data_IF_206435423267
#
_entry.id   IF_206435423267
#
_cell.length_a   1.000
_cell.length_b   1.000
_cell.length_c   1.000
_cell.angle_alpha   90.00
_cell.angle_beta   90.00
_cell.angle_gamma   90.00
#
_symmetry.space_group_name_H-M   'P 1'
#
loop_
_entity.id
_entity.type
_entity.pdbx_description
1 polymer ?
#
# COMPACT_ATOMS: atom_id res chain seq x y z
N UNK A 1 13.54 -2.70 20.17
CA UNK A 1 11.99 -3.04 20.98
C UNK A 1 11.14 -1.74 21.47
N UNK A 2 11.46 -0.03 20.63
CA UNK A 2 10.38 1.14 20.79
C UNK A 2 9.81 0.97 19.84
N UNK A 3 9.45 0.24 18.66
CA UNK A 3 8.60 0.00 17.80
C UNK A 3 6.96 -0.84 18.34
N UNK A 4 6.99 -1.00 19.30
CA UNK A 4 5.91 -1.72 19.99
C UNK A 4 5.15 -1.01 21.57
N UNK A 5 5.58 -0.24 22.13
CA UNK A 5 5.33 0.79 22.79
C UNK A 5 3.94 1.92 22.88
N UNK A 6 3.80 1.81 21.41
CA UNK A 6 2.27 2.84 20.85
C UNK A 6 1.02 1.89 20.89
N UNK A 7 0.86 0.73 21.05
CA UNK A 7 -0.01 -0.13 21.07
C UNK A 7 -0.95 0.16 22.26
N UNK A 8 -1.47 1.11 22.50
CA UNK A 8 -2.10 1.51 23.82
C UNK A 8 -2.85 1.70 23.74
N UNK A 9 -3.59 1.79 22.21
CA UNK A 9 -5.46 1.96 22.38
C UNK A 9 -6.06 0.54 21.41
N UNK A 10 -6.28 -0.31 22.40
CA UNK A 10 -6.59 -1.75 22.34
C UNK A 10 -7.92 -1.25 21.51
N UNK A 11 -9.09 -0.14 21.80
CA UNK A 11 -10.72 0.45 21.23
C UNK A 11 -10.36 0.01 19.76
N UNK A 12 -9.35 -0.01 19.13
CA UNK A 12 -9.46 0.21 17.68
C UNK A 12 -9.59 -0.95 16.63
N UNK A 13 -9.00 -1.94 17.69
CA UNK A 13 -8.47 -3.32 17.16
C UNK A 13 -9.77 -4.59 17.05
N UNK A 14 -10.71 -4.02 17.89
CA UNK A 14 -11.79 -5.24 17.11
C UNK A 14 -12.53 -5.13 16.08
N UNK A 15 -12.16 -4.72 15.06
CA UNK A 15 -12.52 -4.67 13.63
C UNK A 15 -11.85 -6.11 12.90
N UNK A 16 -11.65 -7.02 13.40
CA UNK A 16 -10.76 -8.11 13.05
C UNK A 16 -11.11 -9.87 13.17
N UNK A 17 -12.51 -10.08 13.77
CA UNK A 17 -12.91 -11.63 14.51
C UNK A 17 -14.05 -11.66 14.16
N UNK A 18 -14.77 -12.65 13.39
CA UNK A 18 -15.84 -13.65 12.98
C UNK A 18 -16.57 -13.58 11.87
N UNK A 19 -17.21 -15.16 11.84
CA UNK A 19 -17.74 -15.54 10.30
C UNK A 19 -18.97 -14.48 10.12
N UNK A 20 -18.75 -13.76 8.62
CA UNK A 20 -19.76 -13.46 8.17
C UNK A 20 -20.96 -14.32 8.22
N UNK A 21 -22.29 -13.29 8.46
CA UNK A 21 -23.44 -13.86 8.57
C UNK A 21 -23.62 -14.21 6.80
N UNK A 22 -24.76 -15.62 6.96
CA UNK A 22 -25.47 -15.64 5.28
C UNK A 22 -25.31 -14.56 4.28
N UNK A 23 -24.96 -14.38 2.75
CA UNK A 23 -25.53 -13.57 2.85
C UNK A 23 -27.04 -12.92 2.77
N UNK A 24 -27.69 -11.44 2.94
CA UNK A 24 -29.11 -11.51 3.21
C UNK A 24 -29.85 -12.18 1.56
N UNK A 25 -31.24 -13.22 2.38
CA UNK A 25 -31.63 -13.55 1.34
C UNK A 25 -32.12 -12.65 -0.10
N UNK A 26 -32.06 -12.62 -1.02
CA UNK A 26 -32.72 -12.25 -2.36
C UNK A 26 -34.07 -12.25 -1.74
N UNK A 27 -34.81 -11.70 -0.76
CA UNK A 27 -36.20 -11.38 -1.01
C UNK A 27 -37.09 -11.09 -2.47
N UNK A 28 -37.41 -12.03 -3.01
CA UNK A 28 -38.01 -11.74 -4.01
C UNK A 28 -38.04 -10.02 -4.79
N UNK A 29 -37.40 -9.32 -5.34
CA UNK A 29 -38.09 -8.39 -5.63
C UNK A 29 -39.16 -8.93 -6.62
N UNK A 30 -40.18 -8.38 -6.33
CA UNK A 30 -41.78 -8.34 -7.35
C UNK A 30 -41.11 -7.54 -8.71
N UNK A 31 -41.75 -8.44 -9.59
CA UNK A 31 -41.13 -8.44 -11.14
C UNK A 31 -42.05 -7.02 -11.74
N UNK A 32 -41.49 -6.15 -11.92
CA UNK A 32 -42.36 -4.76 -12.63
C UNK A 32 -43.83 -5.11 -13.83
N UNK A 33 -44.44 -5.22 -12.76
CA UNK A 33 -45.86 -5.50 -13.90
C UNK A 33 -46.13 -4.12 -15.15
N UNK A 34 -45.86 -4.31 -16.08
CA UNK A 34 -47.07 -3.52 -17.28
C UNK A 34 -48.12 -2.75 -16.57
N UNK A 35 -48.39 -1.47 -17.29
CA UNK A 35 -49.75 -0.97 -16.70
C UNK A 35 -50.54 -1.26 -18.05
N UNK A 36 -51.68 -1.42 -17.37
CA UNK A 36 -52.85 -2.17 -18.09
C UNK A 36 -53.48 -0.90 -18.64
N UNK A 37 -53.82 -0.75 -20.12
CA UNK A 37 -54.79 0.94 -20.28
C UNK A 37 -56.38 1.02 -19.87
N UNK A 38 -56.98 1.62 -19.50
CA UNK A 38 -58.09 1.73 -19.27
C UNK A 38 -59.62 1.15 -20.58
N UNK A 39 -60.62 1.00 -20.11
CA UNK A 39 -61.88 0.32 -21.13
C UNK A 39 -62.46 1.15 -21.71
N UNK A 40 -62.65 0.39 -23.09
CA UNK A 40 -63.57 0.84 -23.81
C UNK A 40 -64.14 1.99 -24.63
N UNK A 41 -64.42 1.82 -25.63
CA UNK A 41 -65.76 2.69 -26.58
C UNK A 41 -65.72 2.20 -28.03
N UNK A 42 -66.44 1.61 -28.86
CA UNK A 42 -66.36 1.30 -29.92
C UNK A 42 -68.19 2.03 -30.54
N UNK A 43 -68.42 2.82 -31.23
CA UNK A 43 -68.25 2.00 -32.78
C UNK A 43 -67.86 2.82 -34.36
N UNK A 44 -67.61 1.63 -35.50
CA UNK A 44 -68.04 1.91 -36.52
C UNK A 44 -67.08 3.04 -37.16
N UNK A 45 -66.67 2.94 -38.41
CA UNK A 45 -66.81 2.32 -39.84
C UNK A 45 -65.26 2.81 -40.73
N UNK A 46 -65.34 2.26 -41.92
CA UNK A 46 -64.85 2.82 -43.46
C UNK A 46 -63.69 3.77 -42.72
N UNK A 47 -62.70 4.12 -44.24
CA UNK A 47 -61.92 3.60 -45.02
C UNK A 47 -60.68 4.48 -45.84
N UNK A 48 -60.08 3.94 -46.19
CA UNK A 48 -59.11 4.02 -47.03
C UNK A 48 -58.29 6.06 -47.45
N UNK A 49 -56.86 5.36 -46.94
CA UNK A 49 -55.82 5.98 -47.96
C UNK A 49 -55.24 7.98 -47.46
N UNK A 50 -54.23 8.19 -48.09
CA UNK A 50 -53.12 8.77 -47.24
C UNK A 50 -52.58 10.25 -47.95
N UNK A 51 -52.51 11.20 -47.44
CA UNK A 51 -51.42 12.33 -47.60
C UNK A 51 -52.10 13.48 -48.27
N UNK A 52 -51.65 14.53 -48.05
CA UNK A 52 -50.41 15.22 -47.41
C UNK A 52 -50.71 16.74 -47.06
N UNK A 53 -49.96 17.84 -46.36
CA UNK A 53 -49.30 18.82 -46.01
C UNK A 53 -49.95 20.01 -45.65
N UNK A 54 -49.61 20.27 -43.99
CA UNK A 54 -48.67 21.90 -43.54
C UNK A 54 -50.40 23.03 -44.35
N UNK A 55 -49.90 24.12 -43.24
CA UNK A 55 -50.00 24.70 -42.12
C UNK A 55 -51.32 25.65 -42.03
N UNK A 56 -50.72 26.39 -40.77
CA UNK A 56 -51.14 27.70 -40.25
C UNK A 56 -52.45 27.79 -39.09
N UNK A 57 -51.75 29.04 -38.35
CA UNK A 57 -52.80 30.24 -37.44
C UNK A 57 -54.00 29.77 -36.51
N UNK A 58 -54.10 29.98 -35.02
CA UNK A 58 -53.19 31.17 -34.40
C UNK A 58 -53.49 31.76 -33.54
N UNK A 59 -52.69 32.09 -32.42
CA UNK A 59 -53.60 32.74 -30.83
C UNK A 59 -53.91 31.93 -30.14
N UNK A 60 -54.06 32.53 -28.69
CA UNK A 60 -53.20 33.90 -27.93
C UNK A 60 -52.72 32.81 -26.12
N UNK A 61 -52.01 33.61 -26.15
CA UNK A 61 -51.00 34.61 -24.93
C UNK A 61 -51.70 34.98 -23.92
N UNK A 62 -50.75 33.95 -23.07
CA UNK A 62 -51.03 35.13 -21.70
C UNK A 62 -49.38 34.65 -20.95
N UNK A 63 -48.80 35.35 -21.04
CA UNK A 63 -47.46 35.35 -20.50
C UNK A 63 -47.27 36.44 -18.89
N UNK A 64 -47.08 35.28 -17.99
CA UNK A 64 -46.83 35.77 -16.70
C UNK A 64 -45.62 35.89 -16.67
N UNK A 65 -44.73 37.18 -15.73
CA UNK A 65 -43.72 37.51 -15.37
C UNK A 65 -42.61 37.02 -15.02
N UNK A 66 -41.39 37.50 -15.47
CA UNK A 66 -40.31 36.11 -15.28
C UNK A 66 -39.82 36.71 -13.04
N UNK A 67 -39.86 35.62 -12.48
CA UNK A 67 -39.40 35.39 -10.89
C UNK A 67 -37.43 35.98 -10.66
N UNK A 68 -37.30 36.16 -9.97
CA UNK A 68 -35.90 36.15 -9.83
C UNK A 68 -35.32 35.54 -9.26
N UNK A 69 -33.89 35.16 -9.45
CA UNK A 69 -32.96 33.86 -9.09
C UNK A 69 -32.58 34.28 -7.57
N UNK A 70 -32.64 33.16 -6.85
CA UNK A 70 -32.33 33.30 -5.20
C UNK A 70 -31.01 33.29 -4.93
N UNK A 71 -30.62 33.99 -4.11
CA UNK A 71 -29.47 34.82 -3.44
C UNK A 71 -28.57 33.45 -3.40
N UNK A 72 -27.33 34.22 -3.22
CA UNK A 72 -26.36 32.77 -2.91
C UNK A 72 -25.99 32.29 -1.85
N UNK A 73 -26.39 30.64 -1.60
CA UNK A 73 -26.24 30.35 -0.05
C UNK A 73 -24.88 30.21 0.40
N UNK A 74 -25.25 30.65 1.84
CA UNK A 74 -23.78 30.87 3.30
C UNK A 74 -22.92 29.80 2.87
N UNK A 75 -21.36 30.10 2.61
CA UNK A 75 -20.88 28.50 2.84
C UNK A 75 -20.34 28.31 4.06
N UNK A 76 -20.91 27.16 4.67
CA UNK A 76 -20.65 26.99 5.98
C UNK A 76 -19.05 26.57 6.31
N UNK A 77 -18.53 27.59 7.42
CA UNK A 77 -16.98 27.23 7.60
C UNK A 77 -16.29 25.61 7.86
N UNK A 78 -15.46 25.48 7.06
CA UNK A 78 -14.73 24.23 7.46
C UNK A 78 -14.37 23.97 8.81
N UNK A 79 -14.78 22.96 9.24
CA UNK A 79 -14.14 22.90 10.91
C UNK A 79 -12.54 22.44 10.68
N UNK A 80 -11.85 23.10 11.71
CA UNK A 80 -10.55 23.06 11.85
C UNK A 80 -9.89 21.76 11.97
N UNK A 81 -8.33 21.36 10.64
CA UNK A 81 -8.51 19.98 11.45
C UNK A 81 -8.17 19.68 12.69
N UNK A 82 -8.60 18.53 13.62
CA UNK A 82 -8.32 17.50 14.87
C UNK A 82 -6.57 18.10 14.85
N UNK A 83 -6.11 18.63 16.19
CA UNK A 83 -4.63 19.22 16.47
C UNK A 83 -3.96 17.62 16.65
N UNK A 84 -3.45 17.16 15.22
CA UNK A 84 -2.41 16.28 15.59
C UNK A 84 -1.18 16.48 16.31
N UNK A 85 -1.08 15.92 17.31
CA UNK A 85 0.10 15.60 18.40
C UNK A 85 1.16 16.31 17.93
N UNK A 86 1.65 17.14 18.00
CA UNK A 86 2.95 18.50 17.52
C UNK A 86 4.20 17.84 18.09
N UNK A 87 4.86 16.16 17.75
CA UNK A 87 6.05 15.91 17.68
C UNK A 87 6.41 16.85 16.58
N UNK A 88 7.30 18.05 16.38
CA UNK A 88 7.91 18.64 14.96
C UNK A 88 7.84 17.69 13.87
N UNK A 89 7.71 18.50 12.29
CA UNK A 89 7.90 17.98 11.98
C UNK A 89 8.83 17.18 11.50
N UNK A 90 9.89 17.84 11.42
CA UNK A 90 11.37 17.73 11.43
C UNK A 90 12.27 16.51 12.05
N UNK A 91 11.41 16.28 14.08
CA UNK A 91 11.94 14.63 14.51
C UNK A 91 11.53 13.99 13.65
N UNK A 92 10.56 13.57 12.79
CA UNK A 92 9.88 12.51 12.11
C UNK A 92 10.93 11.91 11.35
N UNK A 93 12.02 13.02 10.71
CA UNK A 93 13.15 12.28 9.75
C UNK A 93 14.78 11.84 10.75
N UNK A 94 14.33 12.27 11.76
CA UNK A 94 15.48 11.31 12.54
C UNK A 94 15.78 9.80 12.06
N UNK A 95 15.44 9.42 12.17
CA UNK A 95 15.22 7.49 11.64
C UNK A 95 15.86 7.46 10.63
N UNK A 96 15.28 8.71 9.33
CA UNK A 96 16.02 8.07 8.54
C UNK A 96 17.11 8.77 7.90
N UNK A 97 17.39 9.89 8.88
CA UNK A 97 18.84 10.60 8.93
C UNK A 97 19.53 9.29 9.70
N UNK A 98 19.17 9.06 10.73
CA UNK A 98 19.87 8.12 11.22
C UNK A 98 20.10 6.65 10.34
N UNK A 99 19.55 6.47 9.72
CA UNK A 99 19.93 4.96 8.77
C UNK A 99 20.66 5.27 7.68
N UNK A 100 20.64 6.91 6.91
CA UNK A 100 21.62 7.12 5.63
C UNK A 100 23.14 7.53 6.41
N UNK A 101 23.06 8.43 7.67
CA UNK A 101 24.19 8.23 8.51
C UNK A 101 25.07 6.59 8.87
N UNK A 102 24.23 5.79 8.80
CA UNK A 102 24.58 4.58 9.31
C UNK A 102 24.94 3.76 7.93
N UNK A 103 24.16 3.87 6.33
CA UNK A 103 24.77 4.12 5.56
C UNK A 103 26.31 4.29 4.68
N UNK A 104 26.10 5.83 4.93
CA UNK A 104 27.21 6.94 5.25
C UNK A 104 28.57 5.91 6.29
N UNK A 105 28.83 5.89 7.00
CA UNK A 105 29.33 5.11 8.27
C UNK A 105 30.32 3.84 7.50
N UNK A 106 29.38 2.78 6.81
CA UNK A 106 29.27 1.73 6.02
C UNK A 106 30.04 1.76 5.03
N UNK A 107 29.50 2.37 4.31
CA UNK A 107 30.47 3.14 3.07
C UNK A 107 32.11 3.36 3.10
N UNK A 108 32.09 4.60 4.39
CA UNK A 108 33.11 5.06 4.45
C UNK A 108 34.02 4.03 4.63
N UNK A 109 33.85 3.06 5.77
CA UNK A 109 34.90 1.77 6.47
C UNK A 109 35.15 0.73 5.46
N UNK A 110 33.74 0.70 4.55
CA UNK A 110 33.93 -0.69 3.62
C UNK A 110 34.76 0.10 2.27
N UNK A 111 34.51 1.36 1.83
CA UNK A 111 35.57 1.91 1.24
C UNK A 111 37.17 2.15 1.44
N UNK A 112 37.25 2.58 2.48
CA UNK A 112 38.89 3.24 3.09
C UNK A 112 39.42 2.27 3.47
N UNK A 113 38.69 0.83 4.27
CA UNK A 113 39.62 0.11 4.85
C UNK A 113 39.51 -1.06 4.12
N UNK A 114 38.45 -1.65 3.37
CA UNK A 114 38.51 -2.55 2.36
C UNK A 114 38.71 -2.71 0.86
N UNK A 115 38.27 -2.15 0.09
CA UNK A 115 37.84 -1.44 -1.67
C UNK A 115 39.45 -0.74 -1.58
N UNK A 116 39.92 0.29 -0.89
CA UNK A 116 40.97 1.02 -1.17
C UNK A 116 42.03 0.75 -1.43
N UNK A 117 42.49 -0.44 -0.19
CA UNK A 117 43.32 -1.67 -0.59
C UNK A 117 43.53 -2.02 -2.12
N UNK A 118 42.51 -3.05 -1.70
CA UNK A 118 42.51 -3.73 -2.77
C UNK A 118 42.73 -3.02 -4.18
N UNK A 119 41.82 -2.16 -4.41
CA UNK A 119 42.66 -1.14 -5.85
C UNK A 119 44.08 -0.71 -5.71
N UNK A 120 44.55 -0.49 -5.01
CA UNK A 120 45.61 -0.02 -4.65
C UNK A 120 47.05 -0.99 -4.85
N UNK A 121 46.50 -2.06 -4.43
CA UNK A 121 47.25 -3.69 -4.82
C UNK A 121 48.17 -3.52 -6.04
N UNK A 122 49.30 -3.72 -5.80
CA UNK A 122 50.33 -3.97 -7.30
C UNK A 122 50.24 -5.21 -7.89
N UNK A 123 49.55 -6.28 -7.18
CA UNK A 123 49.26 -7.44 -7.52
C UNK A 123 47.99 -7.73 -8.56
N UNK A 124 48.38 -7.89 -9.58
CA UNK A 124 47.02 -7.60 -10.95
C UNK A 124 45.88 -8.63 -10.33
N UNK A 125 45.89 -9.98 -9.33
CA UNK A 125 45.09 -10.38 -9.08
C UNK A 125 44.05 -9.70 -7.86
N UNK A 126 45.03 -9.51 -7.66
CA UNK A 126 44.10 -8.63 -5.65
C UNK A 126 43.34 -7.07 -6.36
N UNK A 127 44.22 -6.86 -7.13
CA UNK A 127 43.47 -5.07 -8.01
C UNK A 127 42.42 -5.87 -8.60
N UNK A 128 42.14 -6.79 -9.68
CA UNK A 128 41.06 -6.97 -10.15
C UNK A 128 39.36 -7.54 -9.56
N UNK A 129 40.02 -7.92 -8.15
CA UNK A 129 39.27 -8.44 -7.70
C UNK A 129 38.60 -7.27 -6.81
N UNK A 130 39.36 -6.44 -6.52
CA UNK A 130 39.28 -5.01 -5.76
C UNK A 130 37.78 -4.16 -6.58
N UNK A 131 38.52 -4.33 -7.96
CA UNK A 131 37.49 -3.43 -9.01
C UNK A 131 36.15 -4.42 -9.03
N UNK A 132 36.10 -5.72 -9.34
CA UNK A 132 34.89 -6.54 -9.37
C UNK A 132 34.15 -5.80 -8.00
N UNK A 133 34.95 -6.06 -6.84
CA UNK A 133 34.28 -5.62 -5.26
C UNK A 133 33.59 -4.59 -5.23
N UNK A 134 34.38 -3.53 -6.00
CA UNK A 134 34.11 -2.25 -5.68
C UNK A 134 32.85 -1.80 -6.61
N UNK A 135 32.65 -2.66 -7.96
CA UNK A 135 31.60 -2.24 -9.08
C UNK A 135 30.40 -3.28 -8.26
N UNK A 136 30.65 -4.31 -7.74
CA UNK A 136 29.34 -5.03 -7.40
C UNK A 136 28.57 -4.40 -5.65
N UNK A 137 29.39 -3.76 -5.64
CA UNK A 137 28.77 -2.68 -3.92
C UNK A 137 28.31 -1.86 -4.59
N UNK A 138 29.04 -1.03 -5.61
CA UNK A 138 28.24 0.08 -5.61
C UNK A 138 26.93 0.14 -6.42
N UNK A 139 26.85 -0.96 -7.31
CA UNK A 139 25.64 -1.34 -8.01
C UNK A 139 24.88 -2.30 -6.60
N UNK A 140 25.00 -2.89 -5.76
CA UNK A 140 24.19 -2.95 -4.97
C UNK A 140 23.48 -1.82 -3.83
N UNK A 141 24.54 -0.93 -3.66
CA UNK A 141 24.25 0.61 -2.72
C UNK A 141 23.08 1.71 -3.39
N UNK A 142 23.26 1.30 -4.71
CA UNK A 142 22.88 1.96 -5.95
C UNK A 142 21.25 1.59 -6.04
N UNK A 143 20.69 0.35 -6.04
CA UNK A 143 19.90 -0.16 -6.46
C UNK A 143 18.84 -0.31 -4.79
N UNK A 144 19.95 -0.17 -3.70
CA UNK A 144 18.96 0.08 -2.08
C UNK A 144 18.73 1.42 -1.96
N UNK A 145 19.50 2.47 -2.45
CA UNK A 145 19.30 4.04 -1.98
C UNK A 145 18.45 3.99 -2.98
N UNK A 146 18.06 3.95 -4.32
CA UNK A 146 17.45 4.00 -5.14
C UNK A 146 15.45 3.53 -5.02
N UNK A 147 15.54 2.22 -4.19
CA UNK A 147 14.61 1.59 -3.89
C UNK A 147 14.41 2.50 -2.48
N UNK A 148 14.95 3.05 -1.90
CA UNK A 148 14.75 3.57 -0.68
C UNK A 148 14.06 4.88 -0.96
N UNK A 149 14.62 5.51 -1.44
CA UNK A 149 14.45 6.99 -2.28
C UNK A 149 12.92 7.23 -2.63
N UNK A 150 12.43 5.90 -3.52
CA UNK A 150 11.28 5.48 -3.99
C UNK A 150 10.20 4.76 -3.00
N UNK A 151 10.37 4.37 -2.01
CA UNK A 151 9.29 3.70 -0.77
C UNK A 151 9.64 5.26 0.05
N UNK A 152 10.38 6.01 0.27
CA UNK A 152 10.23 7.48 1.26
C UNK A 152 9.53 8.25 0.08
N UNK A 153 9.76 8.67 -1.25
CA UNK A 153 8.90 9.58 -2.03
C UNK A 153 7.48 9.83 -2.49
N UNK A 154 7.84 8.06 -3.07
CA UNK A 154 6.21 7.70 -3.46
C UNK A 154 5.18 7.72 -2.77
N UNK A 155 3.95 8.53 -2.73
CA UNK A 155 3.06 8.36 -2.57
C UNK A 155 2.61 7.00 -2.22
N UNK A 156 1.67 6.64 -0.86
CA UNK A 156 1.45 5.28 -0.80
C UNK A 156 0.17 4.95 -0.91
N UNK A 157 -0.66 5.70 -1.28
CA UNK A 157 -2.32 6.09 -1.53
C UNK A 157 -2.93 6.43 -0.97
N UNK A 158 -3.86 7.00 -1.64
CA UNK A 158 -4.71 8.25 -1.13
C UNK A 158 -6.35 7.24 -1.76
N UNK A 159 -7.69 7.50 -0.98
CA UNK A 159 -8.69 7.42 -0.96
C UNK A 159 -9.41 8.59 -1.92
N UNK A 160 -9.93 8.07 -3.20
CA UNK A 160 -10.30 9.16 -4.06
C UNK A 160 -11.83 9.93 -3.39
N UNK A 161 -11.88 11.08 -3.71
CA UNK A 161 -13.13 11.79 -3.22
C UNK A 161 -14.30 11.60 -3.31
N UNK A 162 -14.79 10.57 -4.47
CA UNK A 162 -15.73 10.01 -4.79
C UNK A 162 -16.20 8.88 -4.27
N UNK A 163 -15.39 8.19 -2.63
CA UNK A 163 -15.75 7.52 -1.71
C UNK A 163 -16.51 8.30 -0.96
N UNK A 164 -16.33 9.36 -0.62
CA UNK A 164 -17.10 10.19 0.28
C UNK A 164 -18.59 10.40 -0.10
N UNK A 165 -19.57 10.33 1.09
CA UNK A 165 -21.19 10.03 0.30
C UNK A 165 -21.58 11.57 0.62
N UNK A 166 -22.02 12.09 -0.55
CA UNK A 166 -22.86 13.31 0.04
C UNK A 166 -21.81 13.91 -0.98
N UNK A 167 -20.60 14.10 -1.43
CA UNK A 167 -19.99 14.55 -1.86
C UNK A 167 -20.68 15.42 -3.56
N UNK A 168 -21.07 16.67 -3.64
CA UNK A 168 -22.05 17.33 -4.05
C UNK A 168 -22.02 16.72 -6.03
N UNK A 169 -23.55 16.62 -5.90
CA UNK A 169 -24.08 16.40 -7.88
C UNK A 169 -24.81 15.08 -7.59
N UNK A 170 -24.68 13.79 -6.72
CA UNK A 170 -25.89 12.65 -6.96
C UNK A 170 -27.32 13.10 -6.51
N UNK A 171 -28.19 13.76 -7.40
CA UNK A 171 -29.59 13.59 -7.45
C UNK A 171 -30.12 11.89 -7.22
N UNK A 172 -29.13 10.92 -7.72
CA UNK A 172 -29.54 9.87 -7.33
C UNK A 172 -28.90 9.13 -5.70
N UNK A 173 -29.40 8.72 -4.97
CA UNK A 173 -28.60 8.17 -4.10
C UNK A 173 -28.76 6.90 -4.77
N UNK A 174 -28.08 6.60 -5.46
CA UNK A 174 -27.93 5.70 -5.89
C UNK A 174 -26.66 4.89 -5.89
N UNK A 175 -26.47 3.62 -4.80
CA UNK A 175 -25.71 2.80 -4.70
C UNK A 175 -24.69 2.51 -6.07
N UNK A 176 -23.44 3.22 -5.54
CA UNK A 176 -22.31 3.21 -6.77
C UNK A 176 -21.72 1.60 -6.78
N UNK A 177 -22.27 0.69 -7.81
CA UNK A 177 -21.78 -0.58 -7.46
C UNK A 177 -20.00 -0.84 -7.81
N UNK A 178 -19.68 0.25 -8.15
CA UNK A 178 -17.98 0.50 -7.88
C UNK A 178 -17.59 0.39 -5.87
N UNK A 179 -18.81 0.94 -5.17
CA UNK A 179 -18.54 0.79 -3.54
C UNK A 179 -18.62 -1.21 -3.24
N UNK A 180 -18.67 -1.49 -3.72
CA UNK A 180 -18.93 -2.86 -3.15
C UNK A 180 -17.68 -3.76 -2.27
N UNK A 181 -17.38 -3.29 -1.22
CA UNK A 181 -16.36 -3.34 -0.18
C UNK A 181 -16.97 -4.69 0.27
N UNK A 182 -16.28 -5.65 0.43
CA UNK A 182 -16.54 -7.22 1.24
C UNK A 182 -16.24 -6.73 2.34
N UNK A 183 -15.27 -5.89 2.83
CA UNK A 183 -14.70 -6.10 4.40
C UNK A 183 -16.11 -5.32 5.05
N UNK A 184 -16.64 -5.88 6.07
CA UNK A 184 -17.30 -4.94 6.85
C UNK A 184 -17.11 -4.71 8.37
N UNK A 185 -17.68 -3.91 9.52
CA UNK A 185 -17.13 -4.09 10.36
C UNK A 185 -17.74 -5.31 11.70
N UNK A 186 -17.25 -5.41 12.78
CA UNK A 186 -17.99 -6.86 13.50
C UNK A 186 -19.75 -6.29 13.47
N UNK A 187 -20.00 -4.96 13.23
CA UNK A 187 -21.40 -5.32 13.19
C UNK A 187 -22.18 -5.61 11.68
N UNK A 188 -21.51 -5.90 11.08
CA UNK A 188 -21.87 -6.09 9.97
C UNK A 188 -22.13 -4.98 9.04
N UNK A 189 -21.78 -3.50 9.60
CA UNK A 189 -22.02 -2.12 8.96
C UNK A 189 -20.73 -1.81 8.03
N UNK A 190 -20.80 -0.88 6.90
CA UNK A 190 -19.81 -1.12 6.17
C UNK A 190 -18.27 0.05 7.18
N UNK A 191 -17.17 0.13 6.56
CA UNK A 191 -16.23 0.39 6.82
C UNK A 191 -16.07 1.90 6.40
N UNK A 192 -16.68 2.70 7.77
CA UNK A 192 -16.62 4.36 7.45
C UNK A 192 -14.99 4.75 8.08
N UNK A 193 -14.36 5.84 7.47
CA UNK A 193 -13.38 6.49 8.47
C UNK A 193 -13.72 7.70 8.64
N UNK A 194 -13.91 7.85 9.95
CA UNK A 194 -14.47 9.44 10.31
C UNK A 194 -13.32 10.33 10.91
N UNK A 195 -11.93 9.61 10.79
CA UNK A 195 -10.83 10.71 10.81
C UNK A 195 -10.14 11.31 9.75
N UNK A 196 -9.86 10.65 8.46
CA UNK A 196 -9.48 11.02 7.41
C UNK A 196 -10.51 12.20 6.69
N UNK A 197 -11.64 12.24 6.52
CA UNK A 197 -12.54 12.97 5.80
C UNK A 197 -14.03 12.34 6.34
N UNK A 198 -15.12 13.46 6.59
CA UNK A 198 -16.42 12.92 6.63
C UNK A 198 -17.47 12.14 6.09
N UNK A 199 -18.27 11.16 6.28
CA UNK A 199 -18.14 10.11 5.82
C UNK A 199 -17.60 9.41 4.57
N UNK A 200 -16.32 9.22 4.62
CA UNK A 200 -15.58 8.46 3.98
C UNK A 200 -15.77 7.06 3.93
N UNK A 201 -16.00 5.93 2.92
CA UNK A 201 -16.05 4.82 2.97
C UNK A 201 -14.77 3.94 2.76
N UNK A 202 -14.01 3.35 3.33
CA UNK A 202 -12.90 2.49 3.43
C UNK A 202 -13.10 1.25 2.25
N UNK A 203 -12.53 1.76 0.95
CA UNK A 203 -12.03 0.37 0.33
C UNK A 203 -11.52 -0.70 0.90
N UNK A 204 -11.50 -2.33 0.76
CA UNK A 204 -10.85 -3.30 1.48
C UNK A 204 -9.30 -3.11 1.31
N UNK A 205 -9.04 -4.10 2.26
CA UNK A 205 -7.83 -3.44 2.76
C UNK A 205 -6.89 -1.73 3.33
N UNK A 206 -8.34 -0.98 2.89
CA UNK A 206 -7.44 0.21 3.21
C UNK A 206 -7.78 0.71 4.35
N UNK A 207 -6.57 1.42 5.88
CA UNK A 207 -6.77 1.57 7.12
C UNK A 207 -6.05 3.33 7.23
N UNK A 208 -6.80 3.15 8.18
CA UNK A 208 -6.21 4.98 8.93
C UNK A 208 -4.81 5.07 8.99
N UNK A 209 -4.13 5.71 9.17
CA UNK A 209 -2.63 6.15 8.95
C UNK A 209 -2.62 7.02 10.05
N UNK A 210 -2.53 6.84 11.63
CA UNK A 210 -2.47 8.09 12.41
C UNK A 210 -1.10 9.22 12.31
N UNK A 211 -0.18 8.79 11.26
CA UNK A 211 1.08 9.43 10.99
C UNK A 211 0.80 10.01 9.59
N UNK A 212 0.34 10.10 9.13
CA UNK A 212 -0.30 11.06 7.55
C UNK A 212 -1.81 11.37 7.71
N UNK A 213 -2.41 10.82 8.79
CA UNK A 213 -3.86 11.79 8.96
C UNK A 213 -4.89 11.58 8.31
N UNK A 214 -4.36 10.74 7.31
CA UNK A 214 -5.77 10.12 6.51
C UNK A 214 -5.50 8.18 6.21
N UNK A 215 -6.39 7.76 5.62
CA UNK A 215 -6.45 6.43 4.89
C UNK A 215 -5.83 6.26 3.97
N UNK A 216 -4.79 5.07 3.61
CA UNK A 216 -4.28 4.57 3.00
C UNK A 216 -4.48 3.54 2.30
N UNK A 217 -4.09 3.01 1.27
CA UNK A 217 -4.96 1.98 0.00
C UNK A 217 -3.98 0.67 0.46
N UNK A 218 -4.64 0.07 0.45
CA UNK A 218 -3.33 -2.19 0.41
C UNK A 218 -2.13 -1.13 1.84
N UNK A 219 -3.04 -0.70 3.21
CA UNK A 219 -1.68 -0.14 3.91
C UNK A 219 -1.19 -1.77 4.56
N UNK A 220 0.12 -1.48 4.75
CA UNK A 220 0.30 -2.67 4.96
C UNK A 220 1.22 -1.52 6.68
N UNK A 221 2.26 -0.90 6.94
CA UNK A 221 2.45 -0.37 8.03
C UNK A 221 2.60 1.22 7.80
N UNK A 222 2.92 2.02 8.84
CA UNK A 222 3.84 2.92 8.98
C UNK A 222 5.41 2.76 9.49
N UNK A 223 5.99 3.07 7.99
CA UNK A 223 7.57 2.79 8.56
C UNK A 223 8.53 4.00 9.30
N UNK A 224 8.97 3.93 10.49
CA UNK A 224 9.56 5.00 10.92
C UNK A 224 10.98 4.98 10.19
N UNK A 225 11.62 4.55 9.55
CA UNK A 225 12.85 4.40 8.88
C UNK A 225 12.89 4.90 7.72
N UNK A 226 11.81 5.18 7.08
CA UNK A 226 11.29 5.67 5.42
C UNK A 226 10.26 6.99 6.02
N UNK A 227 9.95 7.61 7.10
CA UNK A 227 9.30 8.18 7.38
C UNK A 227 7.64 8.32 6.40
N UNK A 228 7.18 7.01 6.43
CA UNK A 228 6.15 7.13 4.77
C UNK A 228 5.10 5.90 5.44
N UNK A 229 4.31 5.87 4.87
CA UNK A 229 3.34 4.49 5.07
C UNK A 229 3.66 3.82 4.41
N UNK A 230 3.64 2.66 4.31
CA UNK A 230 4.36 1.61 2.80
C UNK A 230 2.58 1.30 3.14
N UNK A 231 1.69 1.69 1.61
CA UNK A 231 0.50 1.35 1.22
C UNK A 231 0.90 0.50 -0.14
N UNK A 232 -0.42 0.34 -1.17
CA UNK A 232 -0.32 -0.01 -2.70
C UNK A 232 0.66 0.30 -3.46
N UNK A 233 0.81 1.84 -3.49
CA UNK A 233 1.72 2.26 -4.45
C UNK A 233 3.51 2.20 -4.30
N UNK A 234 3.87 1.63 -2.60
CA UNK A 234 4.71 2.33 -2.26
C UNK A 234 5.60 0.87 -2.31
N UNK A 235 4.79 -0.30 -1.79
CA UNK A 235 4.76 -1.47 -1.09
C UNK A 235 6.38 -2.34 -2.22
N UNK A 236 6.19 -2.32 -3.99
CA UNK A 236 7.08 -2.77 -3.87
C UNK A 236 8.34 -2.40 -3.92
N UNK A 237 8.60 -0.80 -3.80
CA UNK A 237 9.71 0.02 -3.57
C UNK A 237 10.32 -0.64 -2.10
N UNK A 238 9.75 -0.52 -1.48
CA UNK A 238 9.51 -1.15 0.20
C UNK A 238 10.48 -2.24 0.25
N UNK A 239 9.74 -3.46 -0.21
CA UNK A 239 10.38 -4.97 -0.55
C UNK A 239 11.70 -4.89 -1.14
N UNK A 240 12.16 -4.15 -2.15
CA UNK A 240 13.36 -3.76 -3.28
C UNK A 240 14.19 -3.24 -2.18
N UNK A 241 13.73 -2.60 -1.57
CA UNK A 241 14.72 -1.86 -0.36
C UNK A 241 15.11 -2.37 0.68
N UNK A 242 14.56 -3.43 1.58
CA UNK A 242 14.74 -4.67 2.29
C UNK A 242 15.25 -5.33 1.91
N UNK A 243 15.21 -6.05 0.37
CA UNK A 243 15.91 -7.23 -0.05
C UNK A 243 17.53 -6.75 -0.73
N UNK A 244 17.58 -5.17 -1.50
CA UNK A 244 18.94 -4.78 -1.34
C UNK A 244 19.57 -4.61 -0.31
N UNK A 245 19.53 -4.34 0.90
CA UNK A 245 19.89 -3.84 2.30
C UNK A 245 20.46 -4.81 2.95
N UNK A 246 19.70 -6.26 2.80
CA UNK A 246 19.69 -7.83 3.18
C UNK A 246 20.72 -8.03 2.47
N UNK A 247 21.34 -8.33 0.87
CA UNK A 247 22.16 -8.59 0.08
C UNK A 247 23.53 -7.67 0.70
N UNK A 248 23.18 -6.40 0.64
CA UNK A 248 24.51 -5.23 0.53
C UNK A 248 24.96 -5.71 1.83
N UNK A 249 24.50 -6.04 2.56
CA UNK A 249 24.61 -6.27 4.06
C UNK A 249 25.66 -8.19 4.09
N UNK A 250 25.32 -8.86 3.65
CA UNK A 250 25.73 -10.27 3.85
C UNK A 250 26.77 -10.15 2.43
N UNK A 251 26.97 -9.17 1.53
CA UNK A 251 27.67 -9.16 0.59
C UNK A 251 29.20 -8.65 1.54
N UNK A 252 28.90 -7.50 1.91
CA UNK A 252 30.00 -6.65 2.61
C UNK A 252 30.41 -7.44 3.96
N UNK A 253 29.62 -8.34 4.37
CA UNK A 253 29.95 -9.63 5.59
C UNK A 253 31.10 -10.13 4.99
N UNK A 254 30.50 -11.01 3.68
CA UNK A 254 31.10 -12.04 3.26
C UNK A 254 32.59 -11.44 2.21
N UNK A 255 32.49 -10.16 2.06
CA UNK A 255 33.97 -9.57 1.74
C UNK A 255 34.86 -9.18 3.38
N UNK A 256 34.28 -8.68 4.03
CA UNK A 256 35.14 -8.08 5.38
C UNK A 256 35.33 -9.51 6.08
N UNK A 257 34.77 -10.57 5.65
CA UNK A 257 35.04 -11.96 6.59
C UNK A 257 36.90 -12.49 6.40
N UNK A 258 37.15 -12.72 5.42
CA UNK A 258 38.87 -12.69 5.68
C UNK A 258 40.25 -11.61 6.64
N UNK A 259 39.47 -10.65 5.99
CA UNK A 259 40.27 -9.30 6.92
C UNK A 259 40.09 -9.05 8.12
N UNK A 260 38.65 -9.59 8.54
CA UNK A 260 38.35 -9.59 10.20
C UNK A 260 39.12 -10.62 10.72
N UNK A 261 38.99 -12.23 10.32
CA UNK A 261 39.84 -13.19 10.16
C UNK A 261 41.52 -12.87 10.59
N UNK A 262 42.03 -12.71 9.74
CA UNK A 262 43.39 -12.48 9.63
C UNK A 262 43.38 -11.20 10.81
N UNK A 263 42.69 -10.22 10.92
CA UNK A 263 43.22 -9.21 11.97
C UNK A 263 42.93 -9.79 13.43
N UNK A 264 42.31 -10.56 14.06
CA UNK A 264 41.57 -11.31 15.08
C UNK A 264 42.89 -12.38 15.39
N UNK A 265 43.33 -13.02 14.07
CA UNK A 265 44.31 -13.84 14.15
C UNK A 265 45.77 -13.21 14.48
N UNK A 266 46.09 -11.90 14.09
CA UNK A 266 47.36 -10.76 14.08
C UNK A 266 47.16 -10.14 15.71
N UNK A 267 46.22 -10.60 16.33
CA UNK A 267 46.32 -9.48 17.52
C UNK A 267 47.62 -9.82 18.54
N UNK A 268 48.26 -10.89 18.61
CA UNK A 268 49.42 -11.42 18.87
C UNK A 268 50.91 -10.42 18.85
N UNK A 269 50.59 -9.56 17.50
CA UNK A 269 51.77 -9.02 17.45
C UNK A 269 51.16 -7.33 18.14
N UNK A 270 51.67 -6.87 18.99
CA UNK A 270 51.48 -5.61 19.48
C UNK A 270 52.38 -4.47 19.00
N UNK A 271 51.61 -3.96 17.72
CA UNK A 271 51.85 -2.67 16.96
C UNK A 271 50.92 -2.48 15.83
N UNK A 272 49.39 -2.69 15.66
CA UNK A 272 48.86 -2.51 15.16
C UNK A 272 47.71 -1.17 15.85
N UNK A 273 47.51 -0.49 14.52
CA UNK A 273 46.60 1.08 15.02
C UNK A 273 45.10 0.78 15.44
N UNK A 274 45.38 0.57 16.85
CA UNK A 274 44.03 0.38 17.85
C UNK A 274 42.60 1.11 17.22
N UNK A 275 42.58 2.42 16.72
CA UNK A 275 41.47 3.00 15.89
C UNK A 275 41.23 2.51 14.80
N UNK A 276 41.85 1.72 13.71
CA UNK A 276 41.65 1.05 12.42
C UNK A 276 40.75 0.02 12.91
N UNK A 277 41.65 -0.54 13.71
CA UNK A 277 41.03 -2.23 14.77
C UNK A 277 38.98 -2.16 14.71
N UNK A 278 39.45 -1.15 15.94
CA UNK A 278 37.65 -0.97 16.30
C UNK A 278 37.45 -0.69 15.34
N UNK A 279 37.62 0.58 14.50
CA UNK A 279 36.60 0.90 13.31
C UNK A 279 36.24 -0.22 12.34
N UNK A 280 37.00 -1.34 11.84
CA UNK A 280 36.55 -2.23 11.12
C UNK A 280 35.71 -3.13 11.96
N UNK A 281 36.31 -3.87 13.22
CA UNK A 281 36.05 -4.92 14.06
C UNK A 281 34.43 -4.55 14.69
N UNK A 282 33.75 -3.04 14.75
CA UNK A 282 32.79 -2.72 15.39
C UNK A 282 31.70 -2.78 13.95
N UNK A 283 31.98 -2.27 12.88
CA UNK A 283 31.58 -2.60 11.81
C UNK A 283 31.09 -3.23 11.18
N UNK A 284 32.34 -4.51 11.12
CA UNK A 284 31.68 -5.87 10.85
C UNK A 284 30.92 -6.88 11.98
N UNK A 285 30.97 -6.38 12.69
CA UNK A 285 29.80 -6.98 13.92
C UNK A 285 28.51 -6.47 13.90
N UNK A 286 28.52 -5.46 13.73
CA UNK A 286 27.51 -4.13 13.57
C UNK A 286 26.35 -4.85 12.11
N UNK A 287 27.19 -5.28 11.34
CA UNK A 287 26.78 -5.97 10.05
C UNK A 287 26.04 -7.49 10.12
N UNK A 288 26.96 -8.11 10.57
CA UNK A 288 26.51 -9.08 10.77
C UNK A 288 25.22 -9.20 11.85
N UNK A 289 25.16 -7.99 12.57
CA UNK A 289 23.71 -7.86 13.38
C UNK A 289 22.51 -7.93 12.06
N UNK A 290 22.90 -6.71 11.43
CA UNK A 290 22.10 -6.10 10.78
C UNK A 290 21.65 -6.98 9.33
N UNK A 291 22.75 -7.53 8.63
CA UNK A 291 22.83 -8.95 8.18
C UNK A 291 21.59 -9.95 8.16
N UNK A 292 21.78 -10.24 9.23
CA UNK A 292 20.98 -11.49 10.17
C UNK A 292 19.09 -10.77 9.98
N UNK A 293 19.04 -8.98 10.56
CA UNK A 293 18.03 -9.10 11.07
C UNK A 293 17.18 -8.28 9.95
N UNK A 294 17.86 -7.89 8.93
CA UNK A 294 17.51 -7.71 8.09
C UNK A 294 16.87 -8.65 6.48
N UNK A 295 17.39 -9.98 6.94
CA UNK A 295 17.51 -11.49 6.16
C UNK A 295 16.52 -11.97 6.84
N UNK A 296 16.03 -11.68 7.89
CA UNK A 296 14.95 -12.21 8.56
C UNK A 296 13.72 -11.45 8.58
N UNK A 297 13.93 -9.77 8.34
CA UNK A 297 12.79 -9.18 8.02
C UNK A 297 12.12 -9.23 6.21
N UNK A 298 12.93 -9.64 5.75
CA UNK A 298 13.13 -8.87 3.92
C UNK A 298 11.94 -10.88 4.26
N UNK A 299 12.79 -12.10 4.89
CA UNK A 299 11.65 -13.45 4.89
C UNK A 299 10.13 -13.11 4.71
N UNK A 300 9.97 -12.58 6.24
CA UNK A 300 8.59 -12.33 6.72
C UNK A 300 8.35 -11.60 5.62
N UNK A 301 8.12 -10.42 5.03
CA UNK A 301 7.75 -9.67 4.12
C UNK A 301 7.58 -10.38 2.63
N UNK A 302 8.70 -11.26 2.27
CA UNK A 302 8.43 -12.10 1.35
C UNK A 302 7.64 -13.63 1.14
N UNK A 303 7.06 -13.83 3.01
CA UNK A 303 6.24 -14.45 3.06
C UNK A 303 5.00 -14.04 2.56
N UNK A 304 4.76 -12.55 3.52
CA UNK A 304 3.60 -11.95 3.06
C UNK A 304 3.36 -11.66 1.80
N UNK A 305 4.40 -11.01 0.88
CA UNK A 305 4.06 -11.32 -0.56
C UNK A 305 3.41 -12.64 -0.97
N UNK A 306 4.43 -13.65 -1.04
CA UNK A 306 3.85 -14.81 -1.19
C UNK A 306 2.24 -15.48 -1.11
N UNK A 307 2.14 -14.96 0.20
CA UNK A 307 0.84 -15.23 0.41
C UNK A 307 -0.46 -14.39 0.53
N UNK A 308 -0.17 -13.19 -0.35
CA UNK A 308 -0.89 -12.14 -0.18
C UNK A 308 -1.35 -11.31 0.81
N UNK A 309 -1.13 -11.68 1.67
CA UNK A 309 -1.38 -10.36 3.03
C UNK A 309 -0.45 -9.31 2.94
N UNK A 310 -0.92 -8.36 3.79
CA UNK A 310 -0.56 -7.08 4.79
C UNK A 310 -0.07 -7.03 5.96
N UNK A 311 1.15 -7.02 6.33
CA UNK A 311 1.06 -6.83 8.18
C UNK A 311 0.08 -6.64 8.69
N UNK A 312 -0.91 -5.79 8.74
CA UNK A 312 -1.86 -5.47 9.24
C UNK A 312 -2.94 -6.81 9.36
N UNK A 313 -3.47 -7.24 8.13
CA UNK A 313 -4.00 -8.81 8.27
C UNK A 313 -3.51 -9.77 8.58
N UNK A 314 -2.69 -10.02 8.86
CA UNK A 314 -2.04 -11.08 9.29
C UNK A 314 -1.61 -11.12 10.53
N UNK A 315 -1.40 -9.87 11.33
CA UNK A 315 -1.83 -9.55 12.73
C UNK A 315 -3.30 -9.70 13.19
N UNK A 316 -4.16 -9.12 12.30
CA UNK A 316 -5.53 -9.40 12.86
C UNK A 316 -6.08 -10.94 12.97
N UNK A 317 -5.44 -11.51 11.77
CA UNK A 317 -5.35 -13.06 11.69
C UNK A 317 -5.05 -13.88 13.01
N UNK A 318 -3.72 -13.32 13.35
CA UNK A 318 -3.03 -13.60 14.76
C UNK A 318 -3.84 -13.49 15.82
N UNK A 319 -4.53 -12.75 16.01
CA UNK A 319 -4.96 -11.65 17.04
C UNK A 319 -6.58 -12.04 17.57
N UNK A 320 -7.08 -12.80 16.49
CA UNK A 320 -8.53 -14.16 16.08
C UNK A 320 -7.95 -15.29 16.26
N UNK A 321 -8.85 -16.66 16.62
CA UNK A 321 -8.71 -17.76 16.47
C UNK A 321 -8.94 -17.98 15.66
N UNK A 322 -8.68 -18.08 14.07
CA UNK A 322 -9.78 -18.58 12.92
C UNK A 322 -9.79 -19.61 12.92
N UNK A 323 -11.28 -20.11 12.41
CA UNK A 323 -11.83 -21.16 12.24
C UNK A 323 -10.76 -21.89 11.50
N UNK A 324 -10.84 -23.43 11.66
CA UNK A 324 -9.94 -24.25 10.99
C UNK A 324 -9.75 -24.29 9.75
N UNK A 325 -11.05 -23.73 8.64
CA UNK A 325 -11.36 -23.55 7.53
C UNK A 325 -10.97 -22.15 6.83
N UNK A 326 -10.39 -21.38 7.82
CA UNK A 326 -9.76 -20.26 6.91
C UNK A 326 -9.33 -19.86 5.94
N UNK A 327 -9.68 -19.39 4.81
CA UNK A 327 -9.20 -19.35 3.21
C UNK A 327 -8.72 -18.12 3.31
N UNK A 328 -7.71 -17.63 2.92
CA UNK A 328 -7.59 -16.36 2.45
C UNK A 328 -8.08 -15.90 1.60
N UNK A 329 -8.56 -14.65 1.60
CA UNK A 329 -9.32 -13.84 0.79
C UNK A 329 -8.82 -13.49 -0.60
N UNK A 330 -7.64 -12.94 -0.37
CA UNK A 330 -6.51 -12.73 -1.55
C UNK A 330 -5.74 -13.47 -2.23
N UNK A 331 -5.48 -14.13 -1.29
CA UNK A 331 -4.32 -15.43 -1.72
C UNK A 331 -5.38 -16.20 -3.19
N UNK A 332 -4.46 -15.76 -4.39
CA UNK A 332 -4.80 -16.53 -5.82
C UNK A 332 -4.08 -17.40 -6.09
N UNK A 333 -2.80 -17.65 -5.15
CA UNK A 333 -1.89 -18.46 -5.81
C UNK A 333 -0.40 -17.54 -5.89
N UNK A 334 0.55 -18.20 -5.68
CA UNK A 334 2.25 -18.16 -5.50
C UNK A 334 2.38 -17.12 -6.82
N UNK A 335 2.06 -17.05 -7.86
CA UNK A 335 2.64 -16.28 -9.04
C UNK A 335 1.53 -14.96 -8.75
N UNK A 336 -0.14 -14.82 -9.31
CA UNK A 336 -0.55 -14.09 -8.75
C UNK A 336 -0.03 -13.06 -7.32
N UNK A 337 0.14 -13.48 -6.62
CA UNK A 337 0.51 -12.94 -5.10
C UNK A 337 1.38 -12.26 -5.64
N UNK A 338 2.61 -12.78 -6.08
CA UNK A 338 4.00 -11.61 -6.09
C UNK A 338 3.22 -11.15 -7.32
N UNK A 339 2.97 -11.28 -8.62
CA UNK A 339 2.78 -10.23 -9.59
C UNK A 339 1.74 -8.89 -9.15
N UNK A 340 1.00 -9.38 -8.28
CA UNK A 340 -0.08 -7.99 -7.47
C UNK A 340 1.05 -7.44 -6.58
N UNK A 341 2.39 -7.69 -6.57
CA UNK A 341 3.23 -6.52 -5.72
C UNK A 341 4.06 -6.21 -7.05
N UNK A 342 5.10 -7.32 -7.58
CA UNK A 342 6.10 -6.83 -8.30
C UNK A 342 6.07 -6.75 -9.48
N UNK A 343 4.50 -6.51 -9.94
CA UNK A 343 4.07 -6.41 -11.61
C UNK A 343 4.09 -7.34 -12.30
N UNK A 344 3.36 -7.65 -13.43
CA UNK A 344 3.43 -8.64 -14.88
C UNK A 344 4.67 -9.11 -15.20
N UNK A 345 5.83 -8.38 -15.55
CA UNK A 345 7.24 -8.57 -16.38
C UNK A 345 8.15 -9.15 -15.58
N UNK A 346 8.28 -10.15 -15.32
CA UNK A 346 9.63 -10.73 -14.42
C UNK A 346 10.87 -9.95 -14.29
N UNK A 347 11.27 -9.37 -15.85
CA UNK A 347 12.29 -8.46 -16.26
C UNK A 347 12.49 -7.39 -15.63
N UNK A 348 11.71 -6.95 -14.98
CA UNK A 348 11.91 -5.25 -14.08
C UNK A 348 11.43 -5.59 -12.32
N UNK A 349 11.02 -6.97 -11.98
CA UNK A 349 10.88 -7.19 -10.45
C UNK A 349 12.00 -6.56 -10.00
N UNK A 350 13.31 -6.54 -10.65
CA UNK A 350 14.73 -6.38 -9.71
C UNK A 350 14.66 -4.55 -9.68
N UNK A 351 13.51 -4.07 -10.62
CA UNK A 351 13.78 -2.48 -11.16
C UNK A 351 13.20 -1.80 -9.84
N UNK A 352 13.43 -0.95 -9.09
CA UNK A 352 12.54 0.16 -8.40
C UNK A 352 11.55 1.01 -9.21
N UNK A 353 10.82 0.39 -10.38
CA UNK A 353 9.76 0.85 -11.38
C UNK A 353 8.55 0.11 -11.09
N UNK A 354 7.32 1.30 -10.72
CA UNK A 354 5.88 0.26 -11.27
C UNK A 354 5.54 0.21 -12.66
N UNK A 355 6.32 0.31 -13.64
CA UNK A 355 5.74 0.21 -15.17
C UNK A 355 5.05 -1.34 -15.38
N UNK A 356 5.11 -2.22 -14.79
CA UNK A 356 4.77 -3.29 -15.10
C UNK A 356 3.05 -3.79 -13.65
N UNK A 357 3.51 -3.05 -13.64
CA UNK A 357 2.16 -2.74 -11.83
C UNK A 357 1.11 -2.51 -12.23
N UNK A 358 -0.11 -3.50 -12.00
CA UNK A 358 -1.60 -3.20 -12.40
C UNK A 358 -2.68 -2.92 -11.31
N UNK A 359 -3.53 -2.16 -11.45
CA UNK A 359 -4.35 -1.75 -9.86
C UNK A 359 -4.26 -0.65 -9.40
N UNK A 360 -4.96 -0.20 -9.03
CA UNK A 360 -5.56 1.37 -8.58
C UNK A 360 -5.72 1.24 -6.82
N UNK A 361 -5.39 0.07 -5.92
CA UNK A 361 -5.34 -0.33 -4.47
C UNK A 361 -6.89 -0.13 -4.56
N UNK A 362 -8.17 0.14 -5.48
CA UNK A 362 -9.50 0.45 -4.52
C UNK A 362 -10.37 -0.86 -4.76
N UNK A 363 -9.63 -1.68 -5.31
CA UNK A 363 -10.01 -3.31 -5.70
C UNK A 363 -9.15 -4.17 -5.85
N UNK A 364 -8.99 -5.42 -5.61
CA UNK A 364 -8.33 -6.39 -5.14
C UNK A 364 -8.89 -7.87 -6.04
N UNK A 365 -8.41 -8.64 -6.81
CA UNK A 365 -8.63 -9.89 -7.46
C UNK A 365 -8.54 -10.90 -6.01
N UNK A 366 -9.96 -11.81 -5.93
CA UNK A 366 -10.67 -12.50 -4.93
C UNK A 366 -10.50 -14.12 -5.25
N UNK A 367 -9.81 -14.76 -4.18
CA UNK A 367 -9.87 -16.32 -4.45
C UNK A 367 -11.23 -16.75 -4.03
N UNK A 368 -10.80 -17.50 -5.22
CA UNK A 368 -12.68 -18.40 -5.81
C UNK A 368 -13.01 -19.29 -4.88
N UNK A 369 -11.89 -19.53 -3.71
CA UNK A 369 -12.38 -20.92 -2.90
C UNK A 369 -12.52 -20.01 -1.74
N UNK A 370 -12.75 -18.47 -1.85
CA UNK A 370 -13.19 -17.64 -0.07
C UNK A 370 -14.24 -17.39 -0.70
N UNK A 371 -14.68 -17.45 -1.52
CA UNK A 371 -16.37 -17.33 -1.84
C UNK A 371 -16.98 -18.98 -1.89
N UNK A 372 -18.20 -18.73 -0.57
CA UNK A 372 -18.62 -19.90 -1.02
C UNK A 372 -19.54 -20.07 -1.87
N UNK A 373 -19.13 -21.56 -2.07
CA UNK A 373 -19.81 -21.60 -3.99
C UNK A 373 -21.17 -21.27 -3.45
N UNK A 374 -22.13 -19.90 -4.17
CA UNK A 374 -23.69 -20.08 -4.40
C UNK A 374 -23.95 -21.59 -4.98
N UNK A 375 -23.56 -22.51 -4.26
CA UNK A 375 -24.64 -23.85 -5.15
C UNK A 375 -25.71 -23.54 -5.59
N UNK A 376 -26.39 -23.01 -6.60
CA UNK A 376 -27.50 -22.61 -7.13
C UNK A 376 -27.79 -24.22 -7.17
N UNK A 377 -29.10 -24.49 -6.43
CA UNK A 377 -29.62 -25.71 -6.04
C UNK A 377 -30.77 -25.47 -6.84
#
# INVERSE_FOLDING_TARGET
MLALSDFGDQSLYKEGCCPLPPPPALSSLPSPSLPHPPPGLVPTSTSSSPSPSTPASSRAASRLAPEAPPSPAKAFPSAPPLPMCSCRPAGRWLPVVFVLALIGWCYFVFTVDILLPDLRSSDPSTHSYGQATTIAFNILLSLALLSMARAVFTEPGRIPDSWIVGAEDSEVGAFLPQLQTLETKHDGTRRICRKSKPNMYKPDRAHYCRMLGRCVLKMDHFCPWLNNCIGFFNHKFFVLFILYMAALTIYMVAVMTPVFVRHVSSLEQVTLDFKEEFRVSLTYLMLCLLATGLTAFFGFHAYLVCTNYTTIEFLEKRGCSPPPDHVNRYDTGLWNNVTSVLGENPLVWLLPTRWSCEGDGLSFKLNPAWFPSCKIK
#
